data_IF_342121111429
#
_entry.id   IF_342121111429
#
_cell.length_a   1.000
_cell.length_b   1.000
_cell.length_c   1.000
_cell.angle_alpha   90.00
_cell.angle_beta   90.00
_cell.angle_gamma   90.00
#
_symmetry.space_group_name_H-M   'P 1'
#
loop_
_entity.id
_entity.type
_entity.pdbx_description
1 polymer ?
#
# COMPACT_ATOMS: atom_id res chain seq x y z
N UNK A 1 -15.81 -10.26 -4.22
CA UNK A 1 -14.97 -10.56 -4.90
C UNK A 1 -15.29 -9.41 -6.09
N UNK A 2 -13.68 -9.59 -6.42
CA UNK A 2 -14.13 -8.22 -7.98
C UNK A 2 -14.25 -8.94 -8.98
N UNK A 3 -13.77 -8.65 -10.15
CA UNK A 3 -14.47 -8.89 -11.49
C UNK A 3 -12.92 -10.22 -11.88
N UNK A 4 -11.80 -10.08 -11.20
CA UNK A 4 -10.16 -11.04 -11.04
C UNK A 4 -11.09 -12.49 -10.58
N UNK A 5 -12.18 -12.61 -9.84
CA UNK A 5 -12.68 -13.53 -8.81
C UNK A 5 -12.19 -13.27 -7.05
N UNK A 6 -11.11 -12.28 -7.27
CA UNK A 6 -10.33 -12.30 -5.65
C UNK A 6 -11.02 -11.49 -5.12
N UNK A 7 -11.26 -11.57 -3.51
CA UNK A 7 -11.38 -10.46 -2.78
C UNK A 7 -11.23 -9.07 -2.55
N UNK A 8 -12.55 -8.46 -2.72
CA UNK A 8 -12.32 -6.58 -2.57
C UNK A 8 -10.94 -6.67 -0.75
N UNK A 9 -9.84 -5.88 -1.04
CA UNK A 9 -9.25 -5.60 -0.33
C UNK A 9 -9.69 -4.27 0.55
N UNK A 10 -9.88 -4.64 1.53
CA UNK A 10 -9.68 -2.90 2.66
C UNK A 10 -8.96 -3.11 3.86
N UNK A 11 -8.60 -1.37 3.65
CA UNK A 11 -7.40 -0.92 4.17
C UNK A 11 -8.35 -0.27 5.84
N UNK A 12 -8.07 -0.89 7.17
CA UNK A 12 -8.37 0.44 8.13
C UNK A 12 -7.03 0.35 8.62
N UNK A 13 -6.69 2.04 9.12
CA UNK A 13 -6.11 2.69 9.59
C UNK A 13 -6.70 3.31 10.86
N UNK A 14 -5.96 2.92 12.22
CA UNK A 14 -6.06 3.22 13.30
C UNK A 14 -5.18 4.53 14.02
N UNK A 15 -6.13 4.84 15.06
CA UNK A 15 -5.18 6.64 14.58
C UNK A 15 -5.80 6.99 16.84
N UNK A 16 -5.56 8.08 17.03
CA UNK A 16 -5.99 8.56 18.55
C UNK A 16 -7.01 9.75 17.99
N UNK A 17 -8.33 9.95 18.95
CA UNK A 17 -8.87 10.75 18.73
C UNK A 17 -8.14 12.21 20.07
N UNK A 18 -8.93 13.81 20.02
CA UNK A 18 -8.60 14.45 20.81
C UNK A 18 -8.71 13.98 22.45
N UNK A 19 -9.11 12.92 22.81
CA UNK A 19 -9.64 12.44 23.83
C UNK A 19 -8.65 11.11 24.55
N UNK A 20 -7.88 11.25 23.18
CA UNK A 20 -6.28 10.18 23.19
C UNK A 20 -6.98 8.78 23.56
N UNK A 21 -7.91 8.40 22.63
CA UNK A 21 -8.94 7.12 22.31
C UNK A 21 -8.31 6.69 21.65
N UNK A 22 -7.95 5.38 21.58
CA UNK A 22 -7.77 4.50 20.11
C UNK A 22 -9.91 4.63 19.20
N UNK A 23 -9.15 5.18 17.92
CA UNK A 23 -10.49 5.24 16.87
C UNK A 23 -9.64 4.57 15.52
N UNK A 24 -10.50 4.70 14.25
CA UNK A 24 -10.51 4.47 12.97
C UNK A 24 -10.52 5.61 12.33
N UNK A 25 -9.25 5.73 11.67
CA UNK A 25 -8.89 6.84 10.79
C UNK A 25 -9.77 6.97 9.66
N UNK A 26 -10.60 8.28 9.27
CA UNK A 26 -11.95 8.26 8.51
C UNK A 26 -11.34 8.80 7.33
N UNK A 27 -9.95 9.40 7.22
CA UNK A 27 -9.47 9.56 5.58
C UNK A 27 -9.39 9.50 4.37
N UNK A 28 -9.26 7.99 4.48
CA UNK A 28 -9.49 7.71 3.52
C UNK A 28 -10.21 6.34 3.06
N UNK A 29 -10.14 6.31 2.11
CA UNK A 29 -11.50 5.17 1.28
C UNK A 29 -10.96 3.49 1.76
N UNK A 30 -12.11 2.69 2.53
CA UNK A 30 -11.87 1.33 3.27
C UNK A 30 -11.21 0.55 1.81
N UNK A 31 -11.83 0.57 0.77
CA UNK A 31 -11.70 -0.52 -0.63
C UNK A 31 -10.91 0.35 -0.99
N UNK A 32 -9.46 -0.14 -1.22
CA UNK A 32 -8.63 0.21 -1.93
C UNK A 32 -8.65 0.55 -3.62
N UNK A 33 -8.08 1.67 -3.71
CA UNK A 33 -8.25 1.74 -5.17
C UNK A 33 -6.83 1.25 -6.20
N UNK A 34 -7.27 0.60 -7.24
CA UNK A 34 -6.56 -0.51 -7.82
C UNK A 34 -6.10 0.66 -9.07
N UNK A 35 -4.75 0.42 -9.60
CA UNK A 35 -3.90 0.86 -10.85
C UNK A 35 -3.70 0.07 -11.73
N UNK A 36 -3.57 -0.36 -13.09
CA UNK A 36 -3.08 -1.05 -13.75
C UNK A 36 -1.56 -0.67 -13.97
N UNK A 37 -0.47 -1.30 -13.98
CA UNK A 37 0.51 -0.87 -14.44
C UNK A 37 1.08 -1.82 -15.33
N UNK A 38 1.75 -1.58 -16.55
CA UNK A 38 2.37 -2.17 -17.72
C UNK A 38 1.56 -3.39 -18.10
N UNK A 39 0.52 -3.00 -18.51
CA UNK A 39 -0.69 -3.74 -19.39
C UNK A 39 -1.21 -5.21 -18.62
N UNK A 40 -0.77 -5.49 -17.34
CA UNK A 40 -0.78 -6.93 -16.87
C UNK A 40 -1.08 -7.17 -16.22
N UNK A 41 -0.04 -6.38 -14.46
CA UNK A 41 -0.08 -6.66 -13.19
C UNK A 41 -1.57 -5.27 -12.81
N UNK A 42 -2.12 -5.25 -11.57
CA UNK A 42 -2.68 -4.69 -11.04
C UNK A 42 -1.82 -4.51 -9.72
N UNK A 43 -1.68 -2.54 -9.32
CA UNK A 43 -1.31 -2.37 -7.65
C UNK A 43 -2.33 -1.89 -6.82
N UNK A 44 -2.24 -1.96 -5.94
CA UNK A 44 -2.83 -1.12 -4.89
C UNK A 44 -2.41 -0.64 -3.99
N UNK A 45 -2.06 0.21 -3.69
CA UNK A 45 -0.93 1.39 -2.54
C UNK A 45 -1.67 1.44 -1.47
N UNK A 46 -0.94 1.06 -0.36
CA UNK A 46 -1.89 1.06 0.62
C UNK A 46 -1.81 1.83 1.73
N UNK A 47 0.13 1.45 2.40
CA UNK A 47 0.04 3.04 2.93
C UNK A 47 1.70 3.03 2.51
N UNK A 48 1.90 4.38 3.25
CA UNK A 48 3.67 4.40 3.11
C UNK A 48 4.02 5.75 4.35
N UNK A 49 5.02 5.54 4.43
CA UNK A 49 6.09 6.44 5.44
C UNK A 49 7.15 6.74 4.83
N UNK A 50 7.99 7.89 5.21
CA UNK A 50 9.04 8.48 4.33
C UNK A 50 10.37 8.56 5.53
N UNK A 51 10.54 7.61 6.68
CA UNK A 51 11.40 8.03 7.39
C UNK A 51 11.11 6.63 8.22
N UNK A 52 12.75 6.39 8.94
CA UNK A 52 12.67 5.54 10.65
C UNK A 52 13.24 6.41 11.64
N UNK A 53 12.87 5.90 12.80
CA UNK A 53 11.30 5.81 12.81
C UNK A 53 10.65 6.46 12.98
N UNK A 54 9.35 6.07 12.31
CA UNK A 54 7.78 6.71 12.06
C UNK A 54 7.17 7.85 13.18
N UNK A 55 7.05 8.64 12.54
CA UNK A 55 6.45 9.46 13.74
C UNK A 55 4.97 9.62 13.25
N UNK A 56 4.27 8.78 14.58
CA UNK A 56 2.73 8.44 14.41
C UNK A 56 2.15 9.51 15.11
N UNK A 57 2.74 10.78 15.55
CA UNK A 57 1.92 11.88 16.20
C UNK A 57 1.23 12.90 15.03
N UNK A 58 0.52 13.57 15.47
CA UNK A 58 0.19 14.70 14.71
C UNK A 58 -0.40 14.60 13.47
N UNK A 59 -0.54 13.35 13.27
CA UNK A 59 -1.28 12.58 11.78
C UNK A 59 0.38 13.09 11.16
N UNK A 60 0.76 13.02 11.34
CA UNK A 60 2.19 13.08 10.44
C UNK A 60 2.56 12.09 9.21
N UNK A 61 2.13 10.42 9.90
CA UNK A 61 2.34 9.76 8.94
C UNK A 61 1.04 9.25 8.14
N UNK A 62 -0.44 10.07 8.59
CA UNK A 62 -1.37 10.05 7.55
C UNK A 62 -1.39 11.33 6.69
N UNK A 63 -0.43 12.24 6.98
CA UNK A 63 -0.29 13.00 6.04
C UNK A 63 0.55 13.13 5.17
N UNK A 64 1.80 12.34 5.53
CA UNK A 64 3.01 11.81 4.72
C UNK A 64 1.95 10.58 3.69
N UNK A 65 0.94 9.31 3.94
CA UNK A 65 0.78 8.74 3.68
C UNK A 65 -0.19 9.53 1.69
N UNK A 66 -0.74 10.29 2.60
CA UNK A 66 -1.89 11.07 1.92
C UNK A 66 -1.42 12.11 0.78
N UNK A 67 -0.29 12.27 0.95
CA UNK A 67 0.90 12.78 -0.01
C UNK A 67 1.28 12.00 -0.98
N UNK A 68 1.93 10.87 -0.26
CA UNK A 68 1.92 10.01 -1.99
C UNK A 68 0.77 9.26 -2.14
N UNK A 69 -0.40 9.55 -1.86
CA UNK A 69 -1.41 9.03 -2.80
C UNK A 69 -1.97 9.44 -3.75
N UNK A 70 -1.68 10.81 -3.90
CA UNK A 70 -2.01 11.99 -4.56
C UNK A 70 -0.44 11.82 -5.57
N UNK A 71 0.37 11.70 -5.20
CA UNK A 71 1.86 11.62 -5.84
C UNK A 71 2.66 10.51 -6.22
N UNK A 72 2.02 9.44 -6.65
CA UNK A 72 2.39 8.18 -6.50
C UNK A 72 4.14 7.99 -7.05
N UNK A 73 4.65 8.20 -6.05
CA UNK A 73 6.51 8.23 -6.35
C UNK A 73 6.33 6.64 -6.34
N UNK A 74 7.93 5.98 -7.48
CA UNK A 74 7.93 5.33 -7.56
C UNK A 74 8.10 3.80 -6.70
N UNK A 75 8.92 2.84 -7.25
CA UNK A 75 8.84 1.44 -6.22
C UNK A 75 9.34 1.56 -4.88
N UNK A 76 10.26 2.72 -4.66
CA UNK A 76 10.63 2.97 -3.59
C UNK A 76 10.73 3.96 -2.55
N UNK A 77 10.55 4.42 -1.11
CA UNK A 77 10.29 5.65 -0.55
C UNK A 77 11.93 5.60 0.24
N UNK A 78 13.21 6.56 -0.50
CA UNK A 78 14.36 6.56 0.63
C UNK A 78 13.49 6.78 1.93
N UNK A 79 14.10 6.03 3.33
CA UNK A 79 14.04 6.10 4.33
C UNK A 79 13.00 5.56 4.89
N UNK A 80 11.66 5.02 4.42
CA UNK A 80 10.72 5.32 4.45
C UNK A 80 9.84 3.30 3.96
N UNK A 81 8.65 3.20 4.30
CA UNK A 81 8.20 1.85 3.96
C UNK A 81 7.02 2.11 2.82
N UNK A 82 7.03 1.30 2.19
CA UNK A 82 6.22 0.83 1.33
C UNK A 82 4.98 -0.47 1.27
N UNK A 83 4.16 -0.24 1.70
CA UNK A 83 2.81 -1.33 1.11
C UNK A 83 1.76 -1.16 0.46
N UNK A 84 2.05 -2.53 -0.88
CA UNK A 84 1.15 -2.89 -1.73
C UNK A 84 0.78 -3.84 -1.82
N UNK A 85 -0.88 -4.20 -2.77
CA UNK A 85 -0.89 -5.36 -3.19
C UNK A 85 -0.65 -5.45 -4.56
N UNK A 86 -0.15 -7.00 -4.98
CA UNK A 86 -0.07 -6.92 -6.44
C UNK A 86 -0.93 -7.83 -7.08
N UNK A 87 -2.15 -7.68 -7.63
CA UNK A 87 -2.14 -8.76 -8.54
C UNK A 87 -1.98 -9.02 -9.60
N UNK A 88 -1.11 -10.40 -9.74
CA UNK A 88 -0.23 -11.07 -10.56
C UNK A 88 -1.63 -11.75 -11.84
N UNK A 89 -1.73 -11.69 -13.14
CA UNK A 89 -2.35 -12.42 -13.81
C UNK A 89 -1.68 -14.17 -14.29
N UNK A 90 -2.46 -14.70 -14.41
CA UNK A 90 -1.51 -16.43 -14.69
C UNK A 90 -1.04 -16.01 -16.18
N UNK A 91 0.35 -16.59 -15.80
CA UNK A 91 1.37 -16.60 -16.72
C UNK A 91 1.78 -15.40 -17.43
N UNK A 92 1.72 -13.78 -16.28
CA UNK A 92 2.47 -13.06 -16.24
C UNK A 92 3.59 -12.88 -15.33
N UNK A 93 4.24 -12.22 -16.02
CA UNK A 93 5.77 -11.86 -15.93
C UNK A 93 6.34 -10.23 -15.18
N UNK A 94 6.73 -10.03 -14.09
CA UNK A 94 7.13 -8.99 -14.09
C UNK A 94 8.47 -8.69 -14.77
N UNK A 95 8.65 -7.26 -15.08
CA UNK A 95 9.88 -6.89 -15.67
C UNK A 95 11.06 -7.02 -14.65
N UNK A 96 12.25 -7.43 -14.84
CA UNK A 96 13.15 -7.90 -14.29
C UNK A 96 13.95 -6.38 -13.73
N UNK A 97 13.98 -6.31 -12.79
CA UNK A 97 14.35 -4.79 -11.97
C UNK A 97 15.02 -5.18 -10.91
N UNK A 98 16.12 -4.26 -10.28
CA UNK A 98 16.47 -3.92 -8.35
C UNK A 98 15.85 -2.92 -7.79
N UNK A 99 15.72 -2.59 -6.81
CA UNK A 99 15.42 -1.65 -5.65
C UNK A 99 16.59 -1.74 -4.88
N UNK A 100 16.83 -0.55 -4.43
CA UNK A 100 18.04 -0.73 -3.08
C UNK A 100 16.69 -0.31 -1.61
N UNK A 101 16.13 -1.85 -1.22
CA UNK A 101 14.81 -1.92 -0.62
C UNK A 101 15.00 -3.51 -0.17
N UNK A 102 14.53 -3.58 1.46
CA UNK A 102 14.54 -5.25 1.40
C UNK A 102 12.63 -5.17 1.53
N UNK A 103 12.68 -5.97 0.78
CA UNK A 103 10.59 -6.36 0.61
C UNK A 103 9.94 -7.28 1.20
N UNK A 104 9.10 -7.56 2.24
CA UNK A 104 8.49 -8.82 2.76
C UNK A 104 7.73 -8.87 1.38
N UNK A 105 7.66 -9.74 0.53
CA UNK A 105 6.47 -10.65 0.08
C UNK A 105 5.32 -11.69 0.58
N UNK A 106 4.55 -11.31 1.06
CA UNK A 106 3.47 -12.18 1.60
C UNK A 106 2.39 -12.69 0.58
N UNK A 107 2.07 -14.35 -0.10
CA UNK A 107 1.75 -14.48 -0.96
C UNK A 107 -0.05 -14.65 -0.43
N UNK A 108 -0.90 -14.10 -0.74
CA UNK A 108 -2.69 -14.28 0.28
C UNK A 108 -3.04 -14.84 -0.57
N UNK A 109 -3.18 -15.38 -1.95
CA UNK A 109 -4.04 -16.19 -2.93
C UNK A 109 -2.92 -16.59 -4.25
N UNK A 110 -3.12 -18.01 -4.23
CA UNK A 110 -2.37 -18.47 -5.25
C UNK A 110 -1.14 -18.99 -5.04
N UNK A 111 0.03 -18.72 -6.16
CA UNK A 111 1.46 -19.10 -5.84
C UNK A 111 2.18 -18.06 -7.01
N UNK A 112 3.43 -18.05 -6.68
CA UNK A 112 4.31 -16.83 -7.55
C UNK A 112 5.36 -17.97 -7.43
N UNK A 113 5.83 -17.49 -8.87
CA UNK A 113 7.58 -18.13 -9.38
C UNK A 113 8.22 -16.84 -9.31
#
# INVERSE_FOLDING_TARGET
MDAKGLPIVHRFVTDHNSDVKAVFNKAFDEPLGWQVIGNKAEFAFSYATNKYPVDLNDDKDIDTYKKYQQDLLGLTIPGGTVLRYVDMPPGSTSPMHRTVSLDYGVVLEGTVE
#
